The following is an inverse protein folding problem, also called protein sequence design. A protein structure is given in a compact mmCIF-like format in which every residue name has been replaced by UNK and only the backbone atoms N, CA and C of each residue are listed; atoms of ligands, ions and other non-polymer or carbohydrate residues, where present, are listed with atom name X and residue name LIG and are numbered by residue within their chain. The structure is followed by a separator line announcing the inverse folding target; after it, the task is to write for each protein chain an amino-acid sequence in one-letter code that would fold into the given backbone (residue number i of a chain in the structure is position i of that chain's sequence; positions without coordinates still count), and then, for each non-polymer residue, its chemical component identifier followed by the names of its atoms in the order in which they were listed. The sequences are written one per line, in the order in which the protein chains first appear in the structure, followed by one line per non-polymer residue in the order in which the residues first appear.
data_IF_053329139195
#
_entry.id   IF_053329139195
#
_cell.length_a   1.000
_cell.length_b   1.000
_cell.length_c   1.000
_cell.angle_alpha   90.00
_cell.angle_beta   90.00
_cell.angle_gamma   90.00
#
_symmetry.space_group_name_H-M   'P 1'
#
loop_
_entity.id
_entity.type
_entity.pdbx_description
1 polymer ?
#
# COMPACT_ATOMS: atom_id res chain seq x y z
N UNK A 1 19.98 31.88 0.78
CA UNK A 1 19.56 31.73 -0.85
C UNK A 1 18.67 30.96 -1.24
N UNK A 2 17.36 31.57 -1.17
CA UNK A 2 16.08 31.11 -1.74
C UNK A 2 16.59 30.85 -3.08
N UNK A 3 16.24 29.59 -3.46
CA UNK A 3 16.06 29.19 -4.43
C UNK A 3 16.78 27.41 -4.89
N UNK A 4 15.88 26.65 -4.46
CA UNK A 4 16.28 25.41 -4.63
C UNK A 4 15.50 25.04 -5.62
N UNK A 5 15.58 25.38 -6.88
CA UNK A 5 14.81 24.84 -7.96
C UNK A 5 14.76 23.05 -8.08
N UNK A 6 13.49 22.58 -7.79
CA UNK A 6 13.55 21.12 -7.69
C UNK A 6 13.77 20.53 -9.19
N UNK A 7 14.65 19.54 -9.27
CA UNK A 7 15.12 18.80 -10.38
C UNK A 7 14.10 18.52 -11.56
N UNK A 8 14.58 18.35 -12.52
CA UNK A 8 13.52 19.00 -14.01
C UNK A 8 13.85 17.54 -14.67
N UNK A 9 12.90 17.18 -14.95
CA UNK A 9 13.26 15.93 -16.14
C UNK A 9 12.89 16.43 -17.40
N UNK A 10 13.43 16.28 -18.52
CA UNK A 10 13.40 16.21 -19.55
C UNK A 10 11.89 15.52 -20.68
N UNK A 11 11.48 14.77 -19.46
CA UNK A 11 10.10 14.46 -19.92
C UNK A 11 9.05 15.09 -19.90
N UNK A 12 8.31 16.02 -20.46
CA UNK A 12 7.59 17.08 -20.00
C UNK A 12 6.78 16.70 -18.77
N UNK A 13 5.87 15.60 -19.05
CA UNK A 13 4.63 14.88 -18.24
C UNK A 13 4.81 14.85 -16.81
N UNK A 14 6.09 14.66 -17.11
CA UNK A 14 6.73 14.47 -15.12
C UNK A 14 7.10 15.48 -14.54
N UNK A 15 7.66 16.59 -15.00
CA UNK A 15 7.16 17.94 -14.47
C UNK A 15 5.91 18.79 -13.79
N UNK A 16 5.95 18.40 -12.96
CA UNK A 16 4.33 18.67 -11.71
C UNK A 16 3.26 17.73 -11.97
N UNK A 17 3.85 16.43 -12.44
CA UNK A 17 2.89 15.71 -12.27
C UNK A 17 2.69 14.85 -10.64
N UNK A 18 0.98 15.30 -10.38
CA UNK A 18 1.21 14.74 -8.77
C UNK A 18 1.79 13.44 -8.36
N UNK A 19 2.19 12.41 -8.97
CA UNK A 19 2.13 11.00 -8.66
C UNK A 19 3.77 10.29 -8.94
N UNK A 20 3.81 10.99 -10.64
CA UNK A 20 5.41 10.80 -11.06
C UNK A 20 6.36 11.48 -11.50
N UNK A 21 6.94 12.45 -10.28
CA UNK A 21 7.27 13.09 -10.90
C UNK A 21 8.68 12.76 -11.12
N UNK A 22 9.86 13.03 -11.45
CA UNK A 22 11.54 12.91 -11.54
C UNK A 22 11.99 12.67 -10.13
N UNK A 23 11.46 12.75 -9.18
CA UNK A 23 11.32 12.31 -7.70
C UNK A 23 10.93 11.38 -6.95
N UNK A 24 9.95 10.52 -7.70
CA UNK A 24 9.54 9.84 -7.54
C UNK A 24 10.04 7.98 -8.08
N UNK A 25 10.02 8.17 -9.28
CA UNK A 25 10.58 6.66 -10.13
C UNK A 25 9.83 5.40 -9.37
N UNK A 26 8.87 5.10 -9.02
CA UNK A 26 8.04 3.82 -8.54
C UNK A 26 8.78 2.59 -9.55
N UNK A 27 8.85 1.93 -8.97
CA UNK A 27 9.03 0.59 -9.84
C UNK A 27 8.02 -0.33 -10.09
N UNK A 28 7.43 -0.94 -11.42
CA UNK A 28 6.44 -1.75 -11.70
C UNK A 28 6.62 -3.24 -12.52
N UNK A 29 5.98 -4.18 -12.24
CA UNK A 29 5.73 -4.74 -13.56
C UNK A 29 4.53 -4.34 -14.58
N UNK A 30 4.68 -4.58 -15.94
CA UNK A 30 4.00 -3.64 -16.79
C UNK A 30 4.42 -5.15 -17.93
N UNK A 31 3.62 -4.74 -19.15
CA UNK A 31 3.38 -5.54 -20.70
C UNK A 31 2.35 -4.67 -21.58
N UNK A 32 2.90 -4.44 -22.80
CA UNK A 32 1.98 -3.70 -23.87
C UNK A 32 1.59 -5.13 -24.89
N UNK A 33 0.06 -4.98 -24.92
CA UNK A 33 -0.36 -5.81 -26.49
C UNK A 33 -0.02 -7.31 -25.79
N UNK A 34 -0.62 -7.71 -24.52
CA UNK A 34 -0.08 -9.41 -24.46
C UNK A 34 1.99 -10.23 -24.45
N UNK A 35 2.41 -8.81 -24.68
CA UNK A 35 3.60 -8.93 -24.23
C UNK A 35 3.79 -9.79 -23.06
N UNK A 36 5.17 -10.69 -22.83
CA UNK A 36 5.83 -10.95 -21.72
C UNK A 36 6.21 -9.99 -20.55
N UNK A 37 5.50 -9.95 -19.21
CA UNK A 37 5.40 -8.91 -18.37
C UNK A 37 7.32 -8.22 -17.72
N UNK A 38 7.27 -7.39 -17.69
CA UNK A 38 8.98 -6.78 -17.37
C UNK A 38 8.78 -5.76 -16.42
N UNK A 39 10.04 -5.27 -15.86
CA UNK A 39 9.76 -4.15 -15.11
C UNK A 39 10.20 -2.97 -15.79
N UNK A 40 9.42 -1.73 -15.08
CA UNK A 40 9.58 -0.35 -15.60
C UNK A 40 9.47 0.71 -14.44
N UNK A 41 9.70 1.56 -14.63
CA UNK A 41 9.55 2.74 -13.52
C UNK A 41 8.30 4.04 -14.36
N UNK A 42 7.51 4.11 -13.65
CA UNK A 42 6.32 5.29 -13.84
C UNK A 42 7.01 6.84 -13.75
N UNK A 43 7.15 7.71 -15.34
CA UNK A 43 7.84 8.99 -15.10
C UNK A 43 6.48 9.60 -16.10
N UNK A 44 6.28 10.36 -15.49
CA UNK A 44 4.89 11.61 -15.82
C UNK A 44 4.09 10.53 -16.59
N UNK A 45 3.59 10.70 -17.70
CA UNK A 45 2.34 9.71 -18.29
C UNK A 45 3.29 8.71 -19.10
N UNK A 46 4.27 8.01 -18.92
CA UNK A 46 4.94 7.16 -19.40
C UNK A 46 5.91 6.45 -18.13
N UNK A 47 6.53 5.04 -19.05
CA UNK A 47 6.73 3.71 -18.06
C UNK A 47 8.19 4.12 -19.03
N UNK A 48 9.11 4.01 -17.89
CA UNK A 48 10.69 3.33 -19.01
C UNK A 48 10.79 2.24 -18.63
N UNK A 49 11.23 1.46 -19.67
CA UNK A 49 10.95 -0.23 -19.73
C UNK A 49 12.45 -0.33 -19.48
N UNK A 50 13.00 -1.56 -18.44
CA UNK A 50 13.90 -1.25 -17.70
C UNK A 50 14.63 -2.30 -18.37
N UNK A 51 14.62 -3.59 -18.92
CA UNK A 51 14.96 -4.27 -20.06
C UNK A 51 15.26 -3.77 -21.43
N UNK A 52 14.36 -2.57 -21.90
CA UNK A 52 14.70 -2.28 -22.77
C UNK A 52 15.96 -0.96 -23.22
N UNK A 53 16.21 -0.39 -21.92
CA UNK A 53 17.08 0.79 -21.68
C UNK A 53 18.28 -0.24 -21.23
N UNK A 54 18.44 -1.78 -20.51
CA UNK A 54 19.41 -2.54 -20.54
C UNK A 54 19.91 -2.92 -21.89
N UNK A 55 19.10 -3.33 -22.34
CA UNK A 55 19.37 -3.77 -24.31
C UNK A 55 20.16 -2.84 -24.76
N UNK A 56 19.48 -1.78 -24.80
CA UNK A 56 20.27 -0.27 -25.17
C UNK A 56 21.85 0.47 -24.48
N UNK A 57 22.05 -0.95 -23.47
CA UNK A 57 23.22 -0.73 -22.96
C UNK A 57 23.06 1.22 -22.26
N UNK A 58 21.95 1.05 -21.32
CA UNK A 58 21.79 2.75 -20.60
C UNK A 58 22.26 2.31 -19.27
N UNK A 59 22.68 1.00 -18.97
CA UNK A 59 23.05 0.62 -17.33
C UNK A 59 24.56 0.24 -17.57
N UNK A 60 25.38 0.79 -16.43
CA UNK A 60 26.88 -0.15 -16.32
C UNK A 60 27.00 -0.09 -15.08
N UNK A 61 27.93 -1.06 -14.01
CA UNK A 61 27.92 -1.34 -12.80
C UNK A 61 27.05 -1.98 -11.88
N UNK A 62 26.83 -0.99 -10.68
CA UNK A 62 25.90 -1.58 -10.12
C UNK A 62 24.45 -1.29 -10.57
N UNK A 63 24.66 -0.58 -10.71
CA UNK A 63 22.88 -0.47 -11.68
C UNK A 63 22.68 -1.01 -12.93
N UNK A 64 23.49 -1.51 -13.58
CA UNK A 64 23.66 -2.71 -14.55
C UNK A 64 22.96 -4.14 -13.74
N UNK A 65 23.82 -4.30 -12.36
CA UNK A 65 22.89 -5.60 -11.90
C UNK A 65 21.85 -5.43 -11.04
N UNK A 66 21.41 -4.47 -10.78
CA UNK A 66 19.97 -4.24 -10.32
C UNK A 66 19.06 -4.40 -10.77
N UNK A 67 19.15 -3.77 -12.92
CA UNK A 67 18.41 -4.04 -13.89
C UNK A 67 18.18 -5.89 -13.73
N UNK A 68 19.55 -6.27 -13.80
CA UNK A 68 19.57 -7.26 -14.26
C UNK A 68 18.45 -8.76 -13.49
N UNK A 69 18.80 -7.89 -12.38
CA UNK A 69 18.15 -9.08 -11.29
C UNK A 69 16.58 -8.57 -11.18
N UNK A 70 16.02 -7.51 -12.08
CA UNK A 70 14.65 -7.22 -12.22
C UNK A 70 13.61 -8.03 -13.16
N UNK A 71 14.56 -8.33 -14.50
CA UNK A 71 14.44 -9.42 -15.27
C UNK A 71 13.28 -10.42 -14.87
N UNK A 72 12.52 -10.69 -16.13
CA UNK A 72 11.44 -12.21 -15.39
C UNK A 72 10.49 -11.95 -14.99
N UNK A 73 9.77 -10.66 -14.70
CA UNK A 73 8.84 -9.88 -14.65
C UNK A 73 8.37 -9.72 -13.17
N UNK A 74 9.11 -9.90 -12.49
CA UNK A 74 9.27 -9.77 -11.30
C UNK A 74 10.33 -8.92 -9.97
N UNK A 75 9.99 -8.39 -9.05
CA UNK A 75 10.96 -7.32 -8.35
C UNK A 75 11.75 -8.35 -7.53
N UNK A 76 11.25 -9.53 -7.09
CA UNK A 76 12.02 -10.57 -6.21
C UNK A 76 13.22 -10.07 -5.89
N UNK A 77 14.15 -10.32 -7.11
CA UNK A 77 15.23 -10.96 -7.01
C UNK A 77 16.02 -9.48 -6.81
N UNK A 78 15.28 -8.81 -7.71
CA UNK A 78 15.91 -6.91 -6.93
C UNK A 78 15.61 -6.78 -5.93
N UNK A 79 14.63 -7.02 -5.25
CA UNK A 79 14.64 -6.79 -3.83
C UNK A 79 15.55 -7.20 -2.87
N UNK A 80 16.02 -8.65 -3.17
CA UNK A 80 16.92 -8.96 -2.66
C UNK A 80 18.45 -9.29 -2.71
N UNK A 81 18.72 -7.94 -3.87
CA UNK A 81 19.97 -7.23 -3.45
C UNK A 81 20.03 -6.59 -2.12
N UNK A 82 19.06 -6.20 -1.54
CA UNK A 82 18.93 -4.79 -0.70
C UNK A 82 19.40 -3.12 -1.19
N UNK A 83 19.56 -2.32 -0.09
CA UNK A 83 19.51 -1.14 -0.26
C UNK A 83 20.58 -0.57 -1.54
N UNK A 84 21.92 -1.15 -1.76
CA UNK A 84 22.63 -0.46 -2.24
C UNK A 84 22.57 -0.58 -3.68
N UNK A 85 21.89 -1.98 -3.83
CA UNK A 85 21.51 -1.52 -5.69
C UNK A 85 19.99 -1.00 -6.14
N UNK A 86 19.41 -0.98 -4.96
CA UNK A 86 17.77 0.14 -5.34
C UNK A 86 18.85 1.44 -5.67
N UNK A 87 19.56 2.54 -4.67
CA UNK A 87 20.09 3.35 -4.72
C UNK A 87 20.78 3.31 -6.30
N UNK A 88 21.65 2.48 -6.06
CA UNK A 88 22.44 2.63 -8.02
C UNK A 88 21.41 2.83 -9.04
N UNK A 89 20.64 1.32 -9.03
CA UNK A 89 18.97 2.06 -9.96
C UNK A 89 18.83 3.42 -10.12
N UNK A 90 18.45 4.00 -8.91
CA UNK A 90 17.26 4.99 -8.53
C UNK A 90 18.57 6.42 -9.35
N UNK A 91 19.87 6.50 -8.75
CA UNK A 91 20.88 7.05 -9.08
C UNK A 91 21.09 7.18 -10.63
N UNK A 92 21.03 6.22 -11.31
CA UNK A 92 21.10 5.86 -12.68
C UNK A 92 20.29 6.71 -13.21
N UNK A 93 18.78 6.39 -12.76
CA UNK A 93 17.47 6.79 -13.80
C UNK A 93 17.04 8.49 -13.34
N UNK A 94 18.19 8.65 -12.60
CA UNK A 94 17.68 10.15 -12.27
C UNK A 94 18.43 10.82 -13.49
N UNK A 95 19.97 10.54 -13.90
CA UNK A 95 21.01 10.69 -14.57
C UNK A 95 20.48 10.74 -15.58
N UNK A 96 20.08 9.80 -16.08
CA UNK A 96 19.34 8.84 -17.30
C UNK A 96 17.76 10.13 -17.58
N UNK A 97 17.22 10.60 -16.95
CA UNK A 97 15.91 11.10 -16.73
C UNK A 97 16.07 12.59 -16.38
N UNK A 98 17.02 13.47 -16.14
CA UNK A 98 16.78 14.69 -15.78
C UNK A 98 17.42 15.50 -16.65
N UNK A 99 16.94 16.81 -16.63
CA UNK A 99 16.60 17.84 -17.70
C UNK A 99 18.18 17.78 -18.76
N UNK A 100 19.15 17.97 -17.61
CA UNK A 100 20.80 18.08 -18.07
C UNK A 100 21.13 16.99 -18.65
N UNK A 101 20.60 15.71 -19.16
CA UNK A 101 20.89 14.53 -19.46
C UNK A 101 21.67 14.06 -20.33
N UNK A 102 23.20 14.02 -20.75
CA UNK A 102 23.79 13.94 -22.07
C UNK A 102 23.53 12.26 -22.99
N UNK A 103 22.73 11.67 -22.30
CA UNK A 103 21.89 10.59 -22.78
C UNK A 103 20.57 10.90 -23.59
N UNK A 104 19.93 12.12 -23.35
CA UNK A 104 18.41 12.34 -23.93
C UNK A 104 18.44 12.14 -25.25
N UNK A 105 19.23 12.57 -26.28
CA UNK A 105 19.37 12.54 -27.89
C UNK A 105 18.97 10.98 -28.11
N UNK A 106 19.72 9.72 -27.26
CA UNK A 106 19.88 8.68 -27.44
C UNK A 106 18.61 8.18 -27.17
N UNK A 107 17.87 8.14 -26.20
CA UNK A 107 16.95 7.69 -24.95
C UNK A 107 15.55 8.42 -26.29
N UNK A 108 15.76 9.51 -26.72
CA UNK A 108 14.34 10.03 -27.42
C UNK A 108 14.34 9.16 -29.05
N UNK A 109 15.63 8.66 -29.59
CA UNK A 109 15.82 8.17 -30.82
C UNK A 109 15.32 6.79 -30.33
N UNK A 110 14.92 5.97 -29.06
CA UNK A 110 14.24 4.78 -28.94
C UNK A 110 12.62 4.67 -28.98
N UNK A 111 12.67 6.01 -28.15
CA UNK A 111 10.87 6.03 -28.60
C UNK A 111 9.96 5.38 -27.73
N UNK A 112 8.93 4.93 -27.97
CA UNK A 112 7.62 4.32 -27.58
C UNK A 112 8.27 2.32 -26.98
N UNK A 113 9.44 2.33 -27.77
CA UNK A 113 10.16 1.13 -27.28
C UNK A 113 10.77 1.10 -25.67
N UNK A 114 11.41 2.31 -25.53
CA UNK A 114 11.98 2.65 -24.50
C UNK A 114 11.04 3.54 -22.95
N UNK A 115 9.80 4.10 -23.96
CA UNK A 115 9.44 5.16 -22.95
C UNK A 115 7.79 4.66 -23.97
N UNK A 116 7.29 3.39 -23.60
CA UNK A 116 5.89 3.75 -23.88
C UNK A 116 4.79 4.20 -22.78
N UNK A 117 3.61 4.83 -23.73
CA UNK A 117 2.56 5.53 -22.86
C UNK A 117 2.19 4.91 -21.76
N UNK A 118 1.70 4.65 -20.53
CA UNK A 118 1.41 4.13 -19.51
C UNK A 118 -0.05 3.56 -19.46
N UNK A 119 -0.83 4.56 -20.33
CA UNK A 119 -2.02 4.51 -21.07
C UNK A 119 -2.37 3.18 -22.16
N UNK A 120 -1.41 3.05 -22.65
CA UNK A 120 -0.93 2.06 -23.31
C UNK A 120 -0.63 -0.07 -22.82
N UNK A 121 -0.40 0.48 -21.21
CA UNK A 121 0.20 -0.21 -20.63
C UNK A 121 -0.71 -1.20 -19.32
N UNK A 122 -0.91 -2.66 -19.74
CA UNK A 122 -1.70 -3.49 -18.64
C UNK A 122 -0.20 -3.77 -17.33
N UNK A 123 -1.09 -2.81 -16.08
CA UNK A 123 0.34 -3.34 -15.15
C UNK A 123 -0.16 -4.57 -14.49
N UNK A 124 0.84 -5.22 -13.82
CA UNK A 124 0.56 -6.55 -12.71
C UNK A 124 1.03 -6.14 -11.29
N UNK A 125 0.90 -7.24 -10.32
CA UNK A 125 2.08 -7.12 -9.31
C UNK A 125 3.28 -6.95 -8.99
N UNK A 126 3.43 -6.21 -8.67
CA UNK A 126 5.15 -5.97 -8.96
C UNK A 126 6.48 -6.97 -8.18
N UNK A 127 5.73 -8.20 -7.71
CA UNK A 127 6.54 -9.21 -7.05
C UNK A 127 5.62 -10.27 -7.06
N UNK A 128 6.34 -11.27 -6.99
CA UNK A 128 5.25 -13.07 -6.53
C UNK A 128 5.69 -12.50 -5.08
N UNK A 129 4.10 -12.54 -4.00
CA UNK A 129 4.30 -12.86 -2.77
C UNK A 129 4.53 -14.18 -2.27
N UNK A 130 5.41 -14.48 -1.71
CA UNK A 130 5.68 -15.37 -0.47
C UNK A 130 4.35 -15.99 0.51
N UNK A 131 4.98 -14.65 1.36
CA UNK A 131 3.77 -14.64 2.53
C UNK A 131 3.29 -12.76 2.83
N UNK A 132 1.82 -13.43 3.12
CA UNK A 132 1.15 -12.13 3.75
C UNK A 132 0.84 -12.16 5.00
N UNK A 133 1.40 -10.81 5.63
CA UNK A 133 0.91 -10.80 7.08
C UNK A 133 0.66 -9.38 6.74
N UNK A 134 -1.01 -9.73 7.88
CA UNK A 134 -1.72 -7.85 7.67
C UNK A 134 -1.76 -7.57 9.69
N UNK A 135 -1.31 -6.25 9.87
CA UNK A 135 -0.98 -5.95 11.24
C UNK A 135 -2.31 -5.25 11.41
N UNK A 136 -2.38 -4.75 12.81
CA UNK A 136 -3.72 -3.81 13.27
C UNK A 136 -2.79 -2.90 13.94
N UNK A 137 -1.93 -1.81 13.63
CA UNK A 137 -1.28 -0.56 13.96
C UNK A 137 -2.17 0.04 14.26
N UNK A 138 -3.42 0.59 13.52
CA UNK A 138 -4.06 2.03 13.34
C UNK A 138 -4.97 2.11 14.89
N UNK A 139 -3.88 2.66 15.62
CA UNK A 139 -5.21 2.86 17.07
C UNK A 139 -6.32 3.61 17.44
N UNK A 140 -6.64 4.30 16.23
CA UNK A 140 -8.05 4.91 16.40
C UNK A 140 -9.12 3.75 15.72
N UNK A 141 -8.99 3.09 14.29
CA UNK A 141 -9.27 1.65 14.23
C UNK A 141 -9.64 1.08 15.04
N UNK A 142 -8.28 0.32 15.67
CA UNK A 142 -8.64 0.07 16.87
C UNK A 142 -9.53 0.43 18.39
N UNK A 143 -9.66 1.26 18.22
CA UNK A 143 -10.65 1.81 19.47
C UNK A 143 -11.88 2.19 18.90
N UNK A 144 -12.43 2.33 17.85
CA UNK A 144 -13.70 2.25 17.09
C UNK A 144 -14.08 1.08 16.83
N UNK A 145 -13.34 0.27 16.25
CA UNK A 145 -13.59 -1.58 16.20
C UNK A 145 -14.07 -1.53 17.62
N UNK A 146 -13.39 -1.67 18.45
CA UNK A 146 -13.47 -1.95 19.98
C UNK A 146 -14.51 -1.57 20.53
N UNK A 147 -15.06 -0.29 20.59
CA UNK A 147 -16.22 0.01 21.06
C UNK A 147 -17.47 -0.34 20.74
N UNK A 148 -17.43 -0.88 19.41
CA UNK A 148 -18.60 -1.51 18.78
C UNK A 148 -19.11 -3.02 19.66
N UNK A 149 -18.04 -3.49 19.74
CA UNK A 149 -17.93 -4.95 20.77
C UNK A 149 -17.73 -5.48 22.20
N UNK A 150 -16.75 -3.79 22.80
CA UNK A 150 -16.14 -4.22 23.98
C UNK A 150 -15.77 -2.45 24.38
N UNK A 151 -17.43 -1.56 24.52
CA UNK A 151 -17.72 -0.39 24.45
C UNK A 151 -16.89 0.22 25.96
N UNK A 152 -16.57 -0.54 27.39
CA UNK A 152 -16.03 -0.10 28.07
C UNK A 152 -14.56 -0.32 28.20
N UNK A 153 -13.85 -1.47 27.48
CA UNK A 153 -12.32 -1.63 27.05
C UNK A 153 -12.37 -2.10 25.76
N UNK A 154 -12.53 -0.66 24.99
CA UNK A 154 -12.20 -1.43 23.71
C UNK A 154 -10.99 -1.46 23.17
N UNK A 155 -9.64 -1.29 23.42
CA UNK A 155 -8.62 -1.93 23.41
C UNK A 155 -7.90 -3.16 24.17
N UNK A 156 -7.77 -4.36 23.59
CA UNK A 156 -7.47 -5.35 24.42
C UNK A 156 -5.12 -4.92 24.99
N UNK A 157 -5.56 -5.31 26.37
CA UNK A 157 -4.17 -4.68 27.09
C UNK A 157 -2.64 -5.16 25.97
N UNK A 158 -2.71 -5.91 25.60
CA UNK A 158 -1.81 -6.59 24.58
C UNK A 158 -1.31 -5.10 23.71
N UNK A 159 -2.16 -4.54 22.68
CA UNK A 159 -2.34 -3.75 22.15
C UNK A 159 -0.93 -2.69 21.72
N UNK A 160 -0.80 -2.47 22.78
CA UNK A 160 0.47 -0.87 23.02
C UNK A 160 2.01 -1.64 23.56
N UNK A 161 1.72 -2.68 23.56
CA UNK A 161 2.86 -3.69 23.85
C UNK A 161 3.53 -4.49 22.96
N UNK A 162 2.86 -4.28 21.81
CA UNK A 162 2.64 -5.97 20.49
C UNK A 162 1.88 -5.15 19.70
N UNK A 163 2.86 -5.37 18.40
CA UNK A 163 2.10 -5.06 17.11
C UNK A 163 1.71 -5.78 16.71
N UNK A 164 0.34 -5.98 16.79
CA UNK A 164 -0.25 -7.59 16.71
C UNK A 164 -0.77 -7.39 14.78
N UNK A 165 -0.61 -8.81 14.56
CA UNK A 165 -0.73 -9.04 13.44
C UNK A 165 -0.80 -10.33 12.77
N UNK A 166 -1.65 -10.73 12.08
CA UNK A 166 -1.77 -12.31 11.41
C UNK A 166 -1.26 -12.60 10.30
N UNK A 167 -1.14 -14.07 9.69
CA UNK A 167 -1.14 -14.54 8.53
C UNK A 167 -2.30 -14.19 7.38
N UNK A 168 -2.07 -13.38 6.74
CA UNK A 168 -3.35 -13.03 5.55
C UNK A 168 -2.63 -13.85 4.54
N UNK A 169 -3.87 -13.99 3.11
CA UNK A 169 -3.84 -15.11 2.38
C UNK A 169 -3.08 -14.07 0.95
N UNK A 170 -1.82 -14.70 0.99
CA UNK A 170 -1.35 -14.48 -0.48
C UNK A 170 -2.03 -14.76 -1.90
N UNK A 171 -2.31 -16.49 -2.09
CA UNK A 171 -2.47 -16.51 -3.35
C UNK A 171 -3.99 -15.36 -4.09
N UNK A 172 -4.38 -14.96 -3.12
CA UNK A 172 -5.89 -13.97 -3.57
C UNK A 172 -5.38 -12.38 -3.43
N UNK A 173 -3.80 -12.01 -3.22
CA UNK A 173 -3.79 -10.83 -3.46
C UNK A 173 -3.74 -10.63 -5.24
N UNK A 174 -4.67 -9.00 -5.53
CA UNK A 174 -4.47 -8.92 -6.81
C UNK A 174 -3.96 -7.59 -7.32
N UNK A 175 -3.88 -7.14 -8.70
CA UNK A 175 -3.30 -5.78 -8.50
C UNK A 175 -4.88 -5.13 -8.89
N UNK A 176 -4.91 -3.72 -8.95
CA UNK A 176 -5.66 -2.76 -9.13
C UNK A 176 -6.14 -3.01 -9.81
N UNK A 177 -7.88 -2.56 -9.96
CA UNK A 177 -8.62 -2.84 -10.83
C UNK A 177 -9.31 -4.30 -11.31
N UNK A 178 -8.73 -4.90 -10.45
CA UNK A 178 -9.53 -6.45 -10.53
C UNK A 178 -11.17 -6.42 -9.93
N UNK A 179 -11.85 -7.18 -10.40
CA UNK A 179 -12.96 -6.80 -9.93
C UNK A 179 -13.21 -7.88 -8.73
N UNK A 180 -13.90 -7.31 -7.48
CA UNK A 180 -14.19 -8.00 -6.36
C UNK A 180 -15.42 -8.51 -6.26
N UNK A 181 -15.42 -9.81 -6.45
CA UNK A 181 -16.60 -10.66 -6.09
C UNK A 181 -16.89 -10.97 -4.50
N UNK A 182 -18.36 -10.37 -3.91
CA UNK A 182 -18.87 -10.50 -3.22
C UNK A 182 -19.02 -11.88 -2.78
N UNK A 183 -18.46 -12.01 -1.50
CA UNK A 183 -18.57 -13.64 -1.09
C UNK A 183 -19.34 -14.01 -0.39
N UNK A 184 -19.27 -15.44 -0.58
CA UNK A 184 -20.21 -16.55 0.64
C UNK A 184 -20.10 -16.89 1.31
N UNK A 185 -20.70 -17.12 2.60
CA UNK A 185 -20.32 -17.76 3.84
C UNK A 185 -21.09 -17.71 4.39
N UNK A 186 -20.78 -18.72 5.91
CA UNK A 186 -21.73 -18.94 7.04
C UNK A 186 -21.98 -17.38 8.18
N UNK A 187 -22.71 -17.23 8.47
CA UNK A 187 -23.36 -16.09 9.53
C UNK A 187 -24.07 -16.71 10.47
N UNK A 188 -23.80 -15.76 11.43
CA UNK A 188 -24.98 -15.98 12.29
C UNK A 188 -25.49 -14.41 12.97
N UNK A 189 -26.62 -14.16 12.08
CA UNK A 189 -27.50 -13.33 12.65
C UNK A 189 -28.06 -12.90 13.96
N UNK A 190 -28.02 -11.82 14.22
CA UNK A 190 -28.03 -11.58 15.71
C UNK A 190 -29.72 -11.87 16.85
N UNK A 191 -29.96 -12.75 17.80
CA UNK A 191 -30.99 -13.39 17.80
C UNK A 191 -31.35 -14.58 17.34
N UNK A 192 -30.35 -15.22 16.74
CA UNK A 192 -30.18 -16.72 15.75
C UNK A 192 -29.51 -17.54 16.71
N UNK A 193 -29.95 -18.86 16.92
CA UNK A 193 -28.80 -20.16 17.16
C UNK A 193 -28.48 -20.45 16.23
N UNK A 194 -28.96 -20.86 14.94
CA UNK A 194 -28.24 -21.32 14.29
C UNK A 194 -27.57 -20.22 12.68
N UNK A 195 -26.58 -21.01 12.48
CA UNK A 195 -25.61 -20.00 11.02
C UNK A 195 -26.73 -20.23 9.79
N UNK A 196 -26.51 -19.35 9.24
CA UNK A 196 -27.08 -19.34 7.47
C UNK A 196 -25.92 -19.14 6.42
N UNK A 197 -26.08 -19.44 5.50
CA UNK A 197 -25.22 -19.40 4.50
C UNK A 197 -25.69 -18.61 3.04
N UNK A 198 -25.16 -17.52 2.71
CA UNK A 198 -25.36 -17.09 1.87
C UNK A 198 -24.38 -15.68 1.21
N UNK A 199 -24.55 -14.59 0.43
CA UNK A 199 -24.02 -13.91 0.23
C UNK A 199 -23.79 -12.91 1.36
N UNK A 200 -22.59 -12.07 1.78
CA UNK A 200 -22.25 -11.41 2.40
C UNK A 200 -23.05 -10.16 2.11
N UNK A 201 -23.65 -9.63 3.79
CA UNK A 201 -24.30 -8.46 3.76
C UNK A 201 -23.98 -7.19 3.96
N UNK A 202 -22.47 -7.42 4.82
CA UNK A 202 -21.79 -6.52 5.30
C UNK A 202 -20.19 -6.54 5.07
N UNK A 203 -20.11 -5.96 3.34
CA UNK A 203 -19.28 -6.29 2.93
C UNK A 203 -18.37 -4.85 3.28
N UNK A 204 -16.79 -4.56 3.09
CA UNK A 204 -16.31 -3.49 3.10
C UNK A 204 -15.20 -3.00 2.93
N UNK A 205 -14.27 -1.91 2.75
CA UNK A 205 -12.83 -1.88 2.58
C UNK A 205 -12.23 -2.09 3.85
N UNK A 206 -10.73 -1.95 3.83
CA UNK A 206 -10.02 -1.18 4.68
C UNK A 206 -9.06 -0.51 4.34
N UNK A 207 -9.08 0.42 4.55
CA UNK A 207 -7.67 1.85 4.07
C UNK A 207 -6.41 1.35 4.56
N UNK A 208 -5.42 0.94 3.61
CA UNK A 208 -4.08 0.58 4.57
C UNK A 208 -2.82 0.96 3.37
N UNK A 209 -1.60 0.74 4.03
CA UNK A 209 -0.37 0.67 3.09
C UNK A 209 -0.06 -1.23 3.04
N UNK A 210 0.48 -1.01 1.95
CA UNK A 210 1.65 -2.35 1.81
C UNK A 210 2.49 -1.92 2.10
N UNK A 211 3.52 -2.66 2.73
CA UNK A 211 5.23 -2.76 2.98
C UNK A 211 5.85 -4.24 2.22
N UNK A 212 6.52 -3.59 1.03
CA UNK A 212 7.46 -4.75 0.79
C UNK A 212 8.68 -5.16 0.99
N UNK A 213 8.84 -6.36 1.61
CA UNK A 213 10.13 -6.82 2.13
C UNK A 213 10.82 -6.69 1.11
N UNK A 214 12.19 -6.40 1.36
CA UNK A 214 13.60 -6.22 0.61
C UNK A 214 14.35 -7.50 1.20
N UNK A 215 15.53 -7.33 1.04
CA UNK A 215 16.02 -8.14 2.01
C UNK A 215 15.89 -9.21 3.13
N UNK A 216 15.31 -10.23 3.20
CA UNK A 216 14.99 -11.61 3.96
C UNK A 216 16.09 -11.38 5.17
N UNK A 217 16.01 -12.34 5.92
CA UNK A 217 16.93 -12.74 6.84
C UNK A 217 17.03 -14.41 7.04
N UNK A 218 17.99 -14.84 7.73
CA UNK A 218 18.10 -16.25 7.97
C UNK A 218 17.29 -17.16 8.53
N UNK A 219 16.44 -17.99 8.40
CA UNK A 219 15.90 -18.80 9.51
C UNK A 219 16.70 -18.85 10.97
N UNK A 220 15.70 -18.75 12.02
CA UNK A 220 15.77 -18.26 13.33
C UNK A 220 17.01 -16.99 13.96
N UNK A 221 16.84 -16.01 12.43
CA UNK A 221 17.88 -15.12 12.70
C UNK A 221 16.78 -13.60 12.92
N UNK A 222 16.68 -12.91 13.81
CA UNK A 222 15.97 -11.56 14.14
C UNK A 222 16.53 -10.72 13.49
N UNK A 223 15.56 -9.67 12.91
CA UNK A 223 15.70 -8.53 12.12
C UNK A 223 15.95 -7.26 13.24
N UNK A 224 17.10 -6.70 13.83
CA UNK A 224 17.26 -5.77 14.86
C UNK A 224 16.29 -4.34 14.33
N UNK A 225 15.64 -3.71 15.66
CA UNK A 225 14.84 -3.07 15.10
C UNK A 225 15.39 -1.82 14.17
N UNK A 226 17.05 -1.40 14.58
CA UNK A 226 17.60 -0.29 14.22
C UNK A 226 18.34 -0.44 12.86
N UNK A 227 17.99 -2.22 11.82
CA UNK A 227 18.26 -2.26 10.55
C UNK A 227 16.96 -2.55 10.24
N UNK A 228 16.28 -2.42 10.77
CA UNK A 228 14.73 -3.14 9.75
C UNK A 228 14.57 -2.16 8.47
N UNK A 229 14.81 -0.66 9.16
CA UNK A 229 14.42 0.21 8.17
C UNK A 229 15.20 -0.60 6.77
N UNK A 230 15.95 -1.29 6.28
CA UNK A 230 16.94 -1.38 5.19
C UNK A 230 16.31 -2.63 4.52
N UNK A 231 15.81 -3.45 5.71
CA UNK A 231 14.96 -4.22 4.38
C UNK A 231 13.52 -4.33 4.06
N UNK A 232 13.08 -2.99 4.19
CA UNK A 232 12.08 -2.23 3.25
C UNK A 232 12.48 -1.67 1.97
N UNK A 233 11.85 -2.79 0.90
CA UNK A 233 12.10 -2.53 -0.60
C UNK A 233 11.00 -0.89 -0.96
N UNK A 234 9.89 -0.84 -0.12
CA UNK A 234 9.29 0.51 -0.36
C UNK A 234 7.94 -0.28 -0.18
N UNK A 235 6.80 0.84 -0.56
CA UNK A 235 5.10 1.03 -0.16
C UNK A 235 4.52 0.75 -1.58
N UNK A 236 3.28 0.15 -1.25
CA UNK A 236 1.99 0.36 -1.78
C UNK A 236 0.60 0.32 -1.18
N UNK A 237 -0.39 0.87 -1.66
CA UNK A 237 -1.86 1.38 -1.54
C UNK A 237 -2.24 -0.06 -1.01
N UNK A 238 -2.58 -0.44 -0.33
CA UNK A 238 -3.45 -2.08 0.02
C UNK A 238 -5.16 -1.68 0.66
N UNK A 239 -5.68 -2.74 0.02
CA UNK A 239 -7.16 -2.88 0.47
C UNK A 239 -7.30 -4.17 0.63
N UNK A 240 -7.39 -4.40 2.35
CA UNK A 240 -8.03 -5.60 2.88
C UNK A 240 -9.40 -5.61 3.10
N UNK A 241 -10.17 -6.28 1.45
CA UNK A 241 -11.68 -6.55 1.36
C UNK A 241 -12.29 -7.65 2.86
N UNK A 242 -13.21 -6.82 3.17
CA UNK A 242 -13.89 -7.40 4.26
C UNK A 242 -15.08 -7.55 4.23
N UNK A 243 -15.60 -9.30 4.70
CA UNK A 243 -17.05 -9.57 4.57
C UNK A 243 -17.01 -9.01 6.29
N UNK A 244 -17.70 -8.69 6.45
CA UNK A 244 -17.85 -7.95 8.07
C UNK A 244 -18.76 -9.29 9.18
N UNK A 245 -19.74 -9.58 8.58
CA UNK A 245 -20.87 -10.81 8.68
C UNK A 245 -20.62 -11.69 9.44
N UNK A 246 -19.36 -12.42 8.26
CA UNK A 246 -18.91 -13.39 8.09
C UNK A 246 -17.64 -13.57 9.04
N UNK A 247 -16.79 -12.67 9.12
CA UNK A 247 -15.70 -12.31 9.92
C UNK A 247 -16.23 -12.47 11.60
N UNK A 248 -17.42 -11.86 11.76
CA UNK A 248 -18.36 -11.84 13.20
C UNK A 248 -18.86 -13.40 13.58
N UNK A 249 -18.38 -14.24 12.96
CA UNK A 249 -19.40 -15.53 12.93
C UNK A 249 -17.91 -16.38 13.25
N UNK A 250 -16.73 -16.33 12.07
CA UNK A 250 -15.73 -17.34 12.52
C UNK A 250 -14.90 -16.97 13.32
N UNK A 251 -14.25 -15.71 13.98
CA UNK A 251 -12.76 -15.35 14.21
C UNK A 251 -12.60 -15.93 15.51
N UNK A 252 -13.74 -16.35 16.02
CA UNK A 252 -13.13 -16.82 17.37
C UNK A 252 -12.70 -19.02 17.21
N UNK A 253 -11.74 -18.81 17.80
CA UNK A 253 -10.68 -18.14 18.60
C UNK A 253 -9.66 -17.58 17.34
N UNK A 254 -9.49 -18.21 16.16
CA UNK A 254 -7.89 -18.22 15.12
C UNK A 254 -7.92 -16.91 14.67
N UNK A 255 -8.62 -15.64 14.68
CA UNK A 255 -8.55 -14.81 13.91
C UNK A 255 -9.22 -15.05 12.71
N UNK A 256 -9.10 -13.75 12.02
CA UNK A 256 -10.03 -14.00 10.11
C UNK A 256 -9.35 -14.98 9.78
N UNK A 257 -10.64 -15.53 8.45
CA UNK A 257 -10.14 -16.35 7.88
C UNK A 257 -10.73 -15.99 6.24
N UNK A 258 -11.86 -17.01 6.07
CA UNK A 258 -13.04 -16.35 4.80
C UNK A 258 -13.10 -14.90 5.36
N UNK A 259 -13.23 -14.40 5.53
CA UNK A 259 -14.07 -12.93 6.04
C UNK A 259 -12.71 -11.95 4.94
N UNK A 260 -11.78 -12.49 4.51
CA UNK A 260 -10.28 -11.39 4.42
C UNK A 260 -9.69 -12.39 3.11
N UNK A 261 -9.54 -13.39 3.25
CA UNK A 261 -9.10 -14.53 2.12
C UNK A 261 -9.79 -14.36 0.84
N UNK A 262 -10.51 -13.92 0.21
CA UNK A 262 -11.78 -14.31 -0.54
C UNK A 262 -10.85 -13.05 -1.84
N UNK A 263 -10.33 -11.57 -1.46
CA UNK A 263 -9.64 -10.58 -1.99
C UNK A 263 -9.15 -9.57 -1.36
N UNK A 264 -7.55 -9.66 -1.61
CA UNK A 264 -7.18 -8.17 -0.91
C UNK A 264 -6.42 -7.37 -1.95
N UNK A 265 -6.81 -6.27 -2.47
CA UNK A 265 -6.12 -5.28 -4.06
C UNK A 265 -5.03 -4.33 -3.63
N UNK A 266 -4.33 -4.45 -4.46
CA UNK A 266 -2.83 -3.30 -4.10
C UNK A 266 -3.01 -2.29 -5.22
N UNK A 267 -1.88 -0.80 -4.95
CA UNK A 267 -1.70 -0.13 -6.24
C UNK A 267 -0.32 -1.00 -6.96
N UNK A 268 -0.01 -1.12 -8.32
CA UNK A 268 0.94 -1.63 -8.58
C UNK A 268 2.17 -1.19 -8.91
N UNK A 269 2.69 0.39 -8.56
CA UNK A 269 3.68 0.76 -8.15
C UNK A 269 4.28 0.74 -6.43
N UNK A 270 5.58 0.12 -6.44
CA UNK A 270 6.05 0.20 -5.81
C UNK A 270 7.34 1.58 -5.51
N UNK A 271 6.55 2.48 -4.78
CA UNK A 271 7.50 3.42 -4.07
C UNK A 271 8.12 2.95 -3.00
N UNK A 272 9.42 3.42 -3.50
CA UNK A 272 10.70 3.00 -3.00
C UNK A 272 10.82 3.84 -1.54
N UNK A 273 11.82 3.09 -0.39
CA UNK A 273 12.26 3.87 0.73
C UNK A 273 12.85 5.09 0.53
N UNK A 274 13.74 4.63 -0.59
CA UNK A 274 14.50 6.57 -0.82
C UNK A 274 13.83 7.11 -1.40
N UNK A 275 12.71 6.68 -2.14
CA UNK A 275 12.00 8.29 -2.56
C UNK A 275 11.51 8.88 -1.59
N UNK A 276 11.16 8.04 -0.34
CA UNK A 276 10.10 8.32 0.85
C UNK A 276 10.93 9.25 2.08
N UNK A 277 12.15 9.33 1.51
CA UNK A 277 13.25 9.84 2.50
C UNK A 277 12.51 11.13 3.18
N UNK A 278 12.30 12.13 1.98
CA UNK A 278 12.33 13.56 2.28
C UNK A 278 10.69 13.62 2.74
N UNK A 279 9.58 12.61 3.21
CA UNK A 279 8.55 12.80 3.81
C UNK A 279 8.90 11.87 5.18
N UNK A 280 9.87 11.75 5.62
CA UNK A 280 9.47 11.16 7.11
C UNK A 280 9.35 12.02 8.31
N UNK A 281 8.98 11.45 9.14
CA UNK A 281 9.06 12.41 10.14
C UNK A 281 9.38 11.38 11.17
N UNK A 282 9.14 12.44 12.52
CA UNK A 282 9.46 11.62 14.24
C UNK A 282 8.12 10.96 14.47
N UNK A 283 8.01 9.74 14.63
CA UNK A 283 7.15 9.29 15.17
C UNK A 283 6.34 9.67 16.30
N UNK A 284 4.53 10.00 15.89
CA UNK A 284 4.07 10.71 16.87
C UNK A 284 4.08 10.13 18.53
N UNK A 285 4.48 11.08 19.08
CA UNK A 285 4.79 10.85 21.05
C UNK A 285 3.56 10.02 21.51
N UNK A 286 3.64 9.02 21.69
CA UNK A 286 2.56 8.01 22.56
C UNK A 286 1.48 8.88 23.64
N UNK A 287 0.37 8.64 23.91
CA UNK A 287 -0.07 9.31 24.57
C UNK A 287 -0.06 9.31 26.09
N UNK A 288 0.40 10.50 26.95
CA UNK A 288 0.31 10.58 28.35
C UNK A 288 -0.41 9.42 29.46
N UNK A 289 0.63 8.71 29.51
CA UNK A 289 0.59 6.83 30.84
C UNK A 289 0.68 5.74 29.89
N UNK A 290 0.75 5.75 28.47
CA UNK A 290 1.07 4.69 27.46
C UNK A 290 2.63 4.38 27.59
N UNK A 291 2.75 2.74 27.89
CA UNK A 291 3.67 2.81 28.19
C UNK A 291 4.86 2.42 26.83
N UNK A 292 6.32 2.91 27.46
CA UNK A 292 7.21 2.58 26.63
C UNK A 292 7.46 1.29 26.20
N UNK A 293 7.78 0.99 24.29
CA UNK A 293 7.97 -0.53 23.94
C UNK A 293 8.93 -0.90 24.86
N UNK A 294 9.02 -2.25 24.31
CA UNK A 294 10.38 -3.08 25.07
C UNK A 294 11.29 -2.38 24.26
N UNK A 295 12.77 -2.85 24.84
CA UNK A 295 14.20 -2.76 24.06
C UNK A 295 14.25 -2.95 22.28
N UNK A 296 13.46 -4.28 22.01
CA UNK A 296 13.88 -5.09 20.73
C UNK A 296 13.11 -4.41 20.21
N UNK A 297 11.64 -3.25 20.13
CA UNK A 297 10.89 -2.31 19.23
C UNK A 297 11.44 -0.77 19.64
N UNK A 298 12.52 -0.70 20.25
CA UNK A 298 12.51 0.91 20.89
C UNK A 298 14.27 1.06 20.13
N UNK A 299 14.33 2.10 19.14
CA UNK A 299 15.54 2.57 18.55
C UNK A 299 15.24 4.23 18.14
N UNK A 300 16.38 4.79 18.80
CA UNK A 300 16.17 6.37 18.77
C UNK A 300 16.07 7.14 17.43
N UNK A 301 16.68 6.15 16.17
CA UNK A 301 16.28 6.46 14.59
C UNK A 301 15.12 6.20 14.42
N UNK A 302 14.42 5.36 14.40
CA UNK A 302 13.54 5.01 14.00
C UNK A 302 12.57 6.26 14.92
N UNK A 303 12.43 6.34 15.76
CA UNK A 303 11.67 7.11 16.84
C UNK A 303 11.39 8.44 16.09
N UNK A 304 13.05 9.04 15.56
CA UNK A 304 13.27 10.15 15.22
C UNK A 304 12.58 10.36 13.77
N UNK A 305 13.02 9.59 12.91
CA UNK A 305 12.77 9.21 11.62
C UNK A 305 11.81 8.21 10.84
N UNK A 306 10.97 7.28 11.58
CA UNK A 306 10.48 5.97 11.26
C UNK A 306 9.26 5.78 11.06
N UNK A 307 8.26 7.78 10.97
CA UNK A 307 6.92 7.79 10.39
C UNK A 307 7.16 8.38 8.75
N UNK A 308 6.37 7.90 8.03
CA UNK A 308 6.11 8.67 7.00
C UNK A 308 4.77 9.76 7.22
N UNK A 309 5.05 10.36 6.41
CA UNK A 309 3.76 11.04 6.01
C UNK A 309 3.61 11.49 4.56
N UNK A 310 2.01 10.25 4.96
CA UNK A 310 1.54 10.02 3.20
C UNK A 310 0.51 9.96 4.03
N UNK A 311 -0.28 11.02 3.23
CA UNK A 311 -1.96 11.63 3.21
C UNK A 311 -2.40 10.21 1.94
N UNK A 312 -3.70 9.73 2.57
CA UNK A 312 -4.81 8.50 2.19
C UNK A 312 -5.89 8.34 1.98
N UNK A 313 -6.22 8.80 0.94
CA UNK A 313 -7.75 9.24 0.69
C UNK A 313 -8.62 7.93 0.29
N UNK A 314 -9.83 7.47 0.42
CA UNK A 314 -10.62 6.72 -0.01
C UNK A 314 -11.91 7.69 -0.56
N UNK A 315 -12.33 6.89 -1.77
CA UNK A 315 -13.32 7.62 -2.30
C UNK A 315 -14.13 6.14 -2.79
N UNK A 316 -15.74 6.39 -3.35
CA UNK A 316 -16.64 5.49 -3.58
C UNK A 316 -17.26 6.30 -5.04
N UNK A 317 -17.07 5.22 -5.79
CA UNK A 317 -18.12 5.75 -7.05
C UNK A 317 -18.89 4.28 -7.14
N UNK A 318 -20.04 4.93 -7.18
CA UNK A 318 -21.12 4.04 -7.66
C UNK A 318 -21.67 3.89 -9.63
N UNK A 319 -22.93 3.55 -9.70
CA UNK A 319 -23.49 3.33 -10.74
C UNK A 319 -23.87 4.85 -10.96
N UNK A 320 -24.86 5.09 -9.84
CA UNK A 320 -25.67 6.03 -9.87
C UNK A 320 -24.84 7.55 -10.20
N UNK A 321 -23.94 7.50 -9.56
CA UNK A 321 -23.16 8.64 -9.78
C UNK A 321 -22.04 8.73 -11.29
N UNK A 322 -21.94 7.88 -11.91
CA UNK A 322 -21.35 7.70 -13.15
C UNK A 322 -22.45 7.82 -14.08
N UNK A 323 -23.87 7.62 -14.23
CA UNK A 323 -24.89 7.92 -14.67
C UNK A 323 -24.87 9.70 -14.76
N UNK A 324 -25.06 10.30 -13.77
CA UNK A 324 -25.34 11.44 -13.31
C UNK A 324 -23.98 12.48 -13.68
N UNK A 325 -22.53 11.74 -14.13
CA UNK A 325 -21.77 12.55 -13.98
C UNK A 325 -21.10 13.33 -12.49
N UNK A 326 -21.22 12.28 -11.44
CA UNK A 326 -20.97 13.13 -10.68
C UNK A 326 -19.52 12.70 -10.36
N UNK A 327 -18.48 13.52 -9.64
CA UNK A 327 -17.11 12.99 -9.22
C UNK A 327 -17.41 11.44 -7.66
N UNK A 328 -16.47 11.21 -8.37
CA UNK A 328 -16.52 10.05 -6.57
C UNK A 328 -16.32 10.67 -5.43
N UNK A 329 -17.73 10.26 -4.72
CA UNK A 329 -17.62 10.68 -3.15
C UNK A 329 -16.40 10.29 -2.46
N UNK A 330 -16.14 11.00 -1.78
CA UNK A 330 -14.57 10.99 -0.66
C UNK A 330 -15.61 10.39 0.73
N UNK A 331 -15.08 9.50 0.95
CA UNK A 331 -15.00 8.37 2.45
C UNK A 331 -14.50 8.86 3.43
N UNK A 332 -13.05 9.24 3.15
CA UNK A 332 -12.10 9.71 4.48
C UNK A 332 -10.67 10.37 3.66
N UNK A 333 -10.11 10.60 4.71
CA UNK A 333 -8.88 11.59 4.31
C UNK A 333 -8.22 11.50 5.30
N UNK A 334 -7.08 10.13 5.73
CA UNK A 334 -6.23 9.68 6.40
C UNK A 334 -5.06 10.66 6.76
N UNK A 335 -4.13 9.60 7.19
CA UNK A 335 -2.61 9.69 7.30
C UNK A 335 -2.32 8.74 7.13
N UNK A 336 -0.87 7.83 7.30
CA UNK A 336 -0.40 7.07 8.19
C UNK A 336 0.70 7.28 9.34
N UNK A 337 0.52 8.89 9.31
CA UNK A 337 1.04 9.40 10.78
C UNK A 337 -0.10 8.89 12.03
N UNK A 338 -1.19 8.18 11.21
CA UNK A 338 -1.70 7.59 12.71
C UNK A 338 -1.75 6.23 12.90
N UNK A 339 -0.51 5.64 11.88
CA UNK A 339 -0.18 4.56 12.66
C UNK A 339 0.85 4.77 14.34
N UNK A 340 0.27 3.59 15.28
CA UNK A 340 0.59 3.63 16.68
C UNK A 340 2.28 2.52 16.29
N UNK A 341 2.43 2.17 15.24
CA UNK A 341 4.07 1.23 15.20
C UNK A 341 4.23 1.57 14.34
N UNK A 342 5.91 1.63 14.10
CA UNK A 342 6.83 2.12 13.05
C UNK A 342 6.64 1.09 11.62
N UNK A 343 6.84 0.92 10.24
CA UNK A 343 7.35 0.10 9.69
C UNK A 343 8.58 -1.00 10.19
N UNK A 344 9.23 -0.25 10.72
CA UNK A 344 10.58 -0.58 11.05
C UNK A 344 10.38 -1.73 12.47
N UNK A 345 9.06 -1.27 13.35
CA UNK A 345 8.98 -1.78 14.42
C UNK A 345 8.08 -3.69 13.97
N UNK A 346 7.23 -3.23 12.74
CA UNK A 346 6.92 -4.43 12.38
C UNK A 346 7.52 -5.48 12.03
N UNK A 347 8.52 -5.44 11.01
CA UNK A 347 9.74 -5.85 10.39
C UNK A 347 10.32 -6.53 11.80
N UNK A 348 10.97 -5.67 12.52
CA UNK A 348 11.70 -6.43 14.38
C UNK A 348 10.37 -7.55 14.73
N UNK A 349 8.94 -7.22 15.01
CA UNK A 349 8.41 -7.55 15.59
C UNK A 349 8.49 -9.31 15.01
N UNK A 350 7.98 -9.10 13.91
CA UNK A 350 7.88 -10.47 12.90
C UNK A 350 9.00 -11.41 13.13
N UNK A 351 10.29 -11.03 12.68
CA UNK A 351 11.23 -11.60 12.95
C UNK A 351 12.01 -11.62 13.81
N UNK A 352 11.25 -11.44 15.55
CA UNK A 352 11.76 -11.66 16.93
C UNK A 352 11.63 -13.03 16.93
N UNK A 353 11.13 -13.99 16.90
CA UNK A 353 11.01 -15.48 17.00
C UNK A 353 11.66 -16.17 16.31
N UNK A 354 13.10 -15.85 15.59
CA UNK A 354 13.02 -16.26 14.39
C UNK A 354 12.47 -16.73 12.67
N UNK A 355 11.31 -15.78 12.63
CA UNK A 355 10.41 -16.02 11.61
C UNK A 355 11.73 -15.61 10.32
N UNK A 356 11.32 -15.96 9.09
CA UNK A 356 12.39 -15.85 8.05
C UNK A 356 11.20 -15.05 7.01
N UNK A 357 12.00 -13.75 6.95
CA UNK A 357 10.92 -13.29 5.83
C UNK A 357 12.17 -13.13 4.26
N UNK A 358 11.01 -13.07 3.70
CA UNK A 358 11.70 -13.56 2.15
C UNK A 358 11.30 -11.43 1.48
N UNK A 359 12.04 -11.92 0.39
CA UNK A 359 11.91 -10.97 -0.68
C UNK A 359 11.04 -11.34 -1.30
N UNK A 360 10.16 -9.99 -1.44
CA UNK A 360 8.61 -9.59 -2.05
C UNK A 360 7.30 -10.39 -1.20
N UNK A 361 7.80 -10.67 0.08
CA UNK A 361 6.72 -10.62 1.14
C UNK A 361 6.01 -9.48 1.33
N UNK A 362 4.95 -9.31 1.75
CA UNK A 362 3.79 -8.26 1.65
C UNK A 362 3.18 -7.84 3.29
N UNK A 363 3.47 -7.15 4.21
CA UNK A 363 2.91 -6.73 4.70
C UNK A 363 1.85 -5.14 4.70
N UNK A 364 0.49 -6.05 5.32
CA UNK A 364 -0.27 -4.50 5.73
C UNK A 364 -0.82 -4.27 6.65
N UNK A 365 -0.53 -2.83 6.84
CA UNK A 365 -0.78 -1.93 8.44
C UNK A 365 -1.68 -2.12 8.88
N UNK A 366 -2.79 -2.67 8.91
CA UNK A 366 -3.91 -2.68 9.23
C UNK A 366 -4.30 -1.61 8.93
N UNK A 367 -5.74 -1.41 9.24
CA UNK A 367 -6.98 -0.39 8.50
C UNK A 367 -6.43 0.96 9.56
N UNK A 368 -5.76 2.15 8.47
CA UNK A 368 -5.34 3.33 8.76
C UNK A 368 -6.15 4.13 9.46
N UNK A 369 -7.40 4.72 10.61
CA UNK A 369 -7.96 5.81 10.35
C UNK A 369 -7.41 6.79 11.84
N UNK A 370 -8.27 7.89 11.17
CA UNK A 370 -7.35 9.10 12.53
C UNK A 370 -8.41 9.45 13.32
N UNK A 371 -8.26 10.20 14.22
CA UNK A 371 -9.28 10.80 15.34
C UNK A 371 -10.20 11.31 14.86
N UNK A 372 -10.28 12.25 13.91
CA UNK A 372 -11.42 12.64 12.97
C UNK A 372 -12.45 11.70 12.17
N UNK A 373 -13.60 12.22 12.40
CA UNK A 373 -14.59 11.39 11.77
C UNK A 373 -14.79 11.18 9.88
N UNK A 374 -13.92 12.42 9.34
CA UNK A 374 -13.90 12.51 8.23
C UNK A 374 -12.12 11.51 7.95
N UNK A 375 -11.91 10.79 8.57
CA UNK A 375 -10.56 10.45 8.20
C UNK A 375 -10.35 8.89 8.79
N UNK A 376 -11.45 7.97 8.76
CA UNK A 376 -11.99 6.68 9.06
C UNK A 376 -11.79 5.69 8.04
N UNK A 377 -10.50 5.10 8.40
CA UNK A 377 -10.66 3.94 7.08
C UNK A 377 -11.49 2.67 6.95
N UNK A 378 -12.92 2.71 7.46
CA UNK A 378 -13.81 1.43 6.75
C UNK A 378 -15.09 2.18 6.78
N UNK A 379 -16.14 1.37 6.00
CA UNK A 379 -18.03 1.92 6.28
C UNK A 379 -18.10 0.99 7.73
N UNK A 380 -17.42 0.37 7.83
CA UNK A 380 -17.65 -0.35 9.48
C UNK A 380 -17.73 1.06 10.45
N UNK A 381 -16.54 1.83 10.47
CA UNK A 381 -16.50 2.60 11.64
C UNK A 381 -16.91 3.73 11.01
N UNK A 382 -17.25 4.24 9.82
CA UNK A 382 -18.06 5.56 9.64
C UNK A 382 -19.30 5.11 9.95
N UNK A 383 -20.02 4.23 9.99
CA UNK A 383 -21.34 3.94 9.88
C UNK A 383 -21.68 2.99 11.54
N UNK A 384 -20.68 3.64 12.43
CA UNK A 384 -20.71 2.99 13.45
C UNK A 384 -21.79 0.97 13.47
N UNK A 385 -20.87 0.27 12.44
CA UNK A 385 -21.60 -1.11 12.33
C UNK A 385 -23.14 -0.96 11.54
N UNK A 386 -23.20 0.12 10.88
CA UNK A 386 -24.33 -0.08 10.01
C UNK A 386 -25.48 0.85 10.87
N UNK A 387 -25.23 1.28 11.84
CA UNK A 387 -26.35 2.43 12.90
C UNK A 387 -26.52 3.47 11.95
N UNK A 388 -25.66 3.88 11.51
CA UNK A 388 -25.34 5.64 11.03
C UNK A 388 -25.30 5.32 9.45
N UNK A 389 -25.78 5.20 8.79
CA UNK A 389 -25.78 4.91 7.59
C UNK A 389 -25.43 6.51 6.31
N UNK A 390 -24.59 6.39 5.79
CA UNK A 390 -24.27 7.73 4.76
C UNK A 390 -24.87 8.09 3.53
N UNK A 391 -25.06 9.19 3.50
CA UNK A 391 -25.72 9.85 2.71
C UNK A 391 -24.27 10.46 1.47
N UNK A 392 -24.80 9.82 -0.02
CA UNK A 392 -23.43 9.90 -1.09
C UNK A 392 -23.96 11.25 -1.48
N UNK A 393 -23.26 12.10 -3.08
CA UNK A 393 -23.81 12.99 -3.26
C UNK A 393 -24.57 12.99 -4.58
N UNK A 394 -24.68 11.52 -5.17
CA UNK A 394 -25.74 10.81 -5.70
C UNK A 394 -27.36 11.37 -4.89
N UNK A 395 -27.42 11.18 -3.75
CA UNK A 395 -28.73 10.89 -2.35
C UNK A 395 -28.72 9.48 -2.56
N UNK A 396 -27.89 8.77 -3.12
CA UNK A 396 -27.66 6.97 -2.16
C UNK A 396 -27.29 7.26 -1.35
N UNK A 397 -28.14 5.87 -0.33
CA UNK A 397 -27.13 5.44 1.34
C UNK A 397 -27.02 4.58 0.96
N UNK A 398 -25.69 4.52 2.19
CA UNK A 398 -24.81 3.57 2.36
C UNK A 398 -24.86 2.88 3.66
N UNK A 399 -24.85 1.85 4.28
CA UNK A 399 -23.62 1.24 5.38
C UNK A 399 -23.11 0.30 5.10
N UNK A 400 -22.69 -0.26 3.95
CA UNK A 400 -21.85 -1.10 3.64
C UNK A 400 -21.70 -0.78 2.39
N UNK A 401 -20.77 -1.93 1.32
CA UNK A 401 -20.74 -2.13 -0.10
C UNK A 401 -21.57 -2.61 -0.29
N UNK A 402 -22.39 -1.97 -1.61
CA UNK A 402 -23.23 -2.76 -2.96
C UNK A 402 -22.88 -3.16 -3.62
N UNK A 403 -23.50 -4.29 -4.93
CA UNK A 403 -22.72 -4.46 -5.93
C UNK A 403 -23.21 -3.15 -6.75
N UNK A 404 -21.77 -3.28 -7.75
CA UNK A 404 -21.60 -1.72 -8.72
C UNK A 404 -20.88 -0.91 -8.06
N UNK A 405 -20.60 -0.86 -6.19
CA UNK A 405 -19.48 0.25 -5.99
C UNK A 405 -18.54 -0.19 -6.53
N UNK A 406 -17.61 0.91 -6.69
CA UNK A 406 -15.85 0.97 -6.84
C UNK A 406 -15.35 1.62 -5.81
N UNK A 407 -14.46 1.31 -4.94
CA UNK A 407 -13.72 2.18 -3.78
C UNK A 407 -12.13 2.17 -4.78
N UNK A 408 -12.36 3.38 -4.71
CA UNK A 408 -10.45 3.87 -5.03
C UNK A 408 -9.88 4.43 -3.85
N UNK A 409 -8.63 3.94 -3.64
CA UNK A 409 -7.75 4.32 -2.85
C UNK A 409 -6.57 5.26 -3.14
N UNK A 410 -6.50 6.08 -2.89
CA UNK A 410 -5.09 7.23 -3.26
C UNK A 410 -4.32 7.55 -2.24
N UNK A 411 -2.82 8.02 -2.25
CA UNK A 411 -2.20 8.31 -1.46
C UNK A 411 -0.82 9.51 -2.46
N UNK A 412 -0.35 10.15 -1.47
CA UNK A 412 0.07 11.15 -1.60
C UNK A 412 1.10 11.43 -0.85
N UNK A 413 2.36 11.67 -0.67
CA UNK A 413 3.00 13.03 -0.02
C UNK A 413 2.89 14.17 -0.05
N UNK A 414 3.29 15.09 0.59
CA UNK A 414 3.58 16.78 0.21
C UNK A 414 4.11 17.26 1.11
N UNK A 415 5.30 18.16 0.85
CA UNK A 415 5.79 18.58 1.72
C UNK A 415 6.69 20.22 0.54
N UNK A 416 6.61 21.64 1.54
CA UNK A 416 6.81 22.91 1.09
C UNK A 416 8.53 22.49 0.64
N UNK A 417 9.11 23.09 -0.49
CA UNK A 417 10.30 22.58 -1.46
C UNK A 417 10.53 21.35 -1.77
N UNK A 418 9.59 20.29 -2.01
CA UNK A 418 9.56 18.73 -2.36
C UNK A 418 8.55 18.63 -3.43
N UNK A 419 9.04 18.12 -4.23
CA UNK A 419 7.81 17.28 -5.34
C UNK A 419 7.16 16.43 -4.58
N UNK A 420 5.71 16.69 -5.03
CA UNK A 420 4.53 15.44 -4.22
C UNK A 420 4.86 14.00 -5.13
N UNK A 421 4.91 13.33 -4.43
CA UNK A 421 5.06 11.68 -4.46
C UNK A 421 3.86 11.05 -4.48
N UNK A 422 3.45 10.95 -5.67
CA UNK A 422 2.03 9.90 -5.01
C UNK A 422 2.22 8.14 -5.56
N UNK A 423 1.00 7.59 -5.45
CA UNK A 423 1.43 6.09 -5.64
C UNK A 423 0.39 5.35 -6.31
N UNK A 424 -0.22 6.23 -7.43
CA UNK A 424 -1.09 5.88 -8.73
C UNK A 424 -2.69 5.41 -7.67
N UNK A 425 -3.59 4.28 -8.19
CA UNK A 425 -4.77 3.88 -7.25
C UNK A 425 -4.21 2.80 -7.51
N UNK A 426 -5.11 2.27 -5.58
CA UNK A 426 -5.21 1.00 -5.62
C UNK A 426 -7.26 0.96 -5.72
N UNK A 427 -8.33 0.31 -6.86
CA UNK A 427 -9.35 0.21 -7.11
C UNK A 427 -9.90 -1.24 -7.31
N UNK A 428 -10.73 -0.99 -7.03
CA UNK A 428 -11.73 -2.46 -6.96
C UNK A 428 -13.40 -2.10 -7.35
N UNK A 429 -13.64 -2.76 -8.23
CA UNK A 429 -15.48 -2.67 -8.43
C UNK A 429 -16.07 -4.24 -7.72
N UNK A 430 -17.04 -3.61 -7.07
CA UNK A 430 -17.75 -5.03 -6.55
C UNK A 430 -18.75 -5.79 -7.41
N UNK A 431 -18.81 -6.55 -7.74
CA UNK A 431 -19.76 -7.14 -8.17
C UNK A 431 -20.39 -8.48 -7.71
N UNK A 432 -21.87 -8.88 -8.03
CA UNK A 432 -22.64 -10.11 -7.17
C UNK A 432 -21.83 -11.09 -7.13
N UNK A 433 -22.30 -11.84 -5.77
CA UNK A 433 -22.05 -13.29 -5.75
C UNK A 433 -22.71 -14.11 -6.85
N UNK A 434 -22.19 -15.56 -6.77
CA UNK A 434 -22.50 -16.02 -7.76
C UNK A 434 -23.45 -16.84 -7.46
#
# INVERSE_FOLDING_TARGET
MTQTTLARSWISSANGHRDFPLQNLPLGIFSIGGSAPRSGVAIGDAIFDLEAGLAAGLFEGPAKVAVEASLGGALNAFFALGRSARVALRERLLELLSEGSTLRGKIEALGTRLLPLAADCQLHLPAKIGDYTDFYVGIEHAKNVGKLFRPDNPLLPNYKYVPIGYHGRASTIRPSGVEVRRPKGQTLPAGQTEPTFGPCSRLDYELELGIWIGQGNDMGDAIPVSEAGEHIAGFCLLNDWSARDIQAWEYQPLGPFLSKSFITSISPWVVTAEALEPFRRAQPARPEGDPQPLAYLLDTKDQANGALDIELEVLLLTEAMREQNLPAHRLGLSNSLNMYWTAAQLVAHHSVNGCQLQSGDLFGSGTLSGPDRSQLGSLLEITEGGKHPIELASGEVRKFLEDGDEIILRARCTREGHASIGFGECRGKVVAAR
#
